data_IF_953621791973
#
_entry.id   IF_953621791973
#
_cell.length_a   1.000
_cell.length_b   1.000
_cell.length_c   1.000
_cell.angle_alpha   90.00
_cell.angle_beta   90.00
_cell.angle_gamma   90.00
#
_symmetry.space_group_name_H-M   'P 1'
#
loop_
_entity.id
_entity.type
_entity.pdbx_description
1 polymer ?
#
# COMPACT_ATOMS: atom_id res chain seq x y z
N UNK A 1 -6.66 2.25 4.47
CA UNK A 1 -6.06 3.88 4.16
C UNK A 1 -4.55 3.58 4.26
N UNK A 2 -3.40 4.11 3.49
CA UNK A 2 -2.03 4.02 3.30
C UNK A 2 -1.84 5.35 3.51
N UNK A 3 -0.45 5.68 4.62
CA UNK A 3 -0.16 6.87 4.28
C UNK A 3 1.90 6.53 4.71
N UNK A 4 2.69 6.95 4.16
CA UNK A 4 4.13 7.16 4.41
C UNK A 4 4.74 8.28 4.94
N UNK A 5 5.46 8.22 5.72
CA UNK A 5 6.58 9.22 5.61
C UNK A 5 8.10 8.88 5.71
N UNK A 6 8.40 9.72 6.10
CA UNK A 6 10.32 9.55 5.78
C UNK A 6 10.39 9.09 7.15
N UNK A 7 11.38 7.89 7.13
CA UNK A 7 11.91 7.67 8.79
C UNK A 7 13.35 8.67 8.69
N UNK A 8 13.02 9.66 9.98
CA UNK A 8 14.53 10.57 10.08
C UNK A 8 15.74 9.44 11.15
N UNK A 9 15.01 8.53 11.44
CA UNK A 9 16.43 7.58 12.35
C UNK A 9 16.99 6.66 10.93
N UNK A 10 16.17 6.11 9.67
CA UNK A 10 16.82 5.16 9.67
C UNK A 10 16.46 6.00 7.76
N UNK A 11 17.34 6.49 6.88
CA UNK A 11 17.45 7.22 6.07
C UNK A 11 17.04 6.39 4.74
N UNK A 12 17.44 5.14 4.69
CA UNK A 12 16.70 4.42 3.74
C UNK A 12 15.67 3.95 3.60
N UNK A 13 14.77 3.66 4.83
CA UNK A 13 13.23 3.43 4.87
C UNK A 13 12.22 4.56 5.09
N UNK A 14 10.60 3.71 5.20
CA UNK A 14 9.67 4.52 5.18
C UNK A 14 9.26 4.06 5.81
N UNK A 15 8.12 5.00 7.49
CA UNK A 15 7.12 4.65 7.80
C UNK A 15 6.28 4.60 7.13
N UNK A 16 5.48 2.90 6.79
CA UNK A 16 4.66 3.01 5.98
C UNK A 16 3.27 2.72 7.38
N UNK A 17 2.17 3.45 7.26
CA UNK A 17 0.96 2.92 8.25
C UNK A 17 -0.13 2.46 7.34
N UNK A 18 -0.61 1.24 7.82
CA UNK A 18 -1.77 0.97 6.96
C UNK A 18 -2.71 1.41 8.24
N UNK A 19 -4.32 1.25 7.65
CA UNK A 19 -5.31 1.51 8.71
C UNK A 19 -6.50 1.10 7.86
N UNK A 20 -7.53 0.64 8.66
CA UNK A 20 -8.92 0.08 8.52
C UNK A 20 -9.60 0.97 9.30
N UNK A 21 -11.01 0.86 8.58
CA UNK A 21 -12.08 1.86 9.31
C UNK A 21 -12.16 0.75 11.10
N UNK A 22 -12.37 1.28 11.93
CA UNK A 22 -13.56 0.43 13.33
C UNK A 22 -14.73 -0.23 12.76
N UNK A 23 -15.34 0.15 11.77
CA UNK A 23 -16.69 0.23 11.60
C UNK A 23 -16.75 -1.27 10.73
N UNK A 24 -15.60 -2.07 10.82
CA UNK A 24 -15.09 -3.27 10.74
C UNK A 24 -15.04 -3.92 11.68
N UNK A 25 -16.53 -4.66 12.09
CA UNK A 25 -16.45 -5.54 13.14
C UNK A 25 -15.39 -6.77 12.90
N UNK A 26 -14.52 -6.75 13.97
CA UNK A 26 -13.69 -7.61 14.10
C UNK A 26 -12.94 -7.84 15.47
N UNK A 27 -12.91 -9.28 15.90
CA UNK A 27 -11.85 -9.37 16.96
C UNK A 27 -10.24 -8.88 16.36
N UNK A 28 -10.11 -9.87 15.64
CA UNK A 28 -8.62 -9.53 15.47
C UNK A 28 -8.61 -9.00 13.25
N UNK A 29 -7.45 -8.62 13.31
CA UNK A 29 -7.17 -8.09 11.96
C UNK A 29 -5.36 -8.06 11.76
N UNK A 30 -5.10 -8.95 10.86
CA UNK A 30 -3.57 -9.22 10.76
C UNK A 30 -3.39 -8.55 9.12
N UNK A 31 -1.99 -7.92 9.21
CA UNK A 31 -1.98 -7.66 7.58
C UNK A 31 -0.82 -9.09 7.22
N UNK A 32 -0.79 -9.49 5.89
CA UNK A 32 -0.20 -10.58 5.64
C UNK A 32 0.65 -10.32 4.17
N UNK A 33 1.83 -10.44 4.35
CA UNK A 33 2.40 -10.11 2.72
C UNK A 33 4.01 -10.69 2.81
N UNK A 34 4.47 -10.39 1.90
CA UNK A 34 6.15 -10.39 2.11
C UNK A 34 6.68 -9.51 2.78
N UNK A 35 5.95 -8.16 3.63
CA UNK A 35 6.98 -7.71 5.14
C UNK A 35 6.82 -8.32 6.01
N UNK A 36 6.36 -9.64 6.31
CA UNK A 36 6.58 -10.98 6.78
C UNK A 36 6.22 -12.29 6.73
N UNK A 37 7.01 -12.22 5.75
CA UNK A 37 7.61 -13.58 4.65
C UNK A 37 5.66 -14.38 4.66
N UNK A 38 4.38 -13.45 5.05
CA UNK A 38 3.53 -14.25 4.38
C UNK A 38 2.40 -14.86 5.69
N UNK A 39 2.73 -14.51 6.55
CA UNK A 39 2.39 -14.74 7.94
C UNK A 39 1.20 -14.53 8.87
N UNK A 40 0.22 -15.26 8.61
CA UNK A 40 -0.93 -15.02 8.84
C UNK A 40 -1.39 -14.33 10.47
N UNK A 41 -0.36 -14.49 11.15
CA UNK A 41 -0.07 -14.39 12.93
C UNK A 41 1.08 -12.94 13.06
N UNK A 42 2.14 -12.84 12.40
CA UNK A 42 2.96 -12.28 12.86
C UNK A 42 2.45 -10.77 12.52
N UNK A 43 1.84 -9.88 12.20
CA UNK A 43 1.76 -8.67 12.29
C UNK A 43 0.04 -8.63 12.43
N UNK A 44 -0.25 -8.33 13.80
CA UNK A 44 -1.53 -8.11 14.50
C UNK A 44 -1.79 -6.21 14.03
N UNK A 45 -2.87 -5.49 13.62
CA UNK A 45 -3.16 -4.38 13.57
C UNK A 45 -3.68 -3.82 15.31
N UNK A 46 -3.44 -3.02 15.72
CA UNK A 46 -4.09 -2.76 17.07
C UNK A 46 -4.69 -1.86 16.50
N UNK A 47 -6.43 -1.85 17.29
CA UNK A 47 -7.56 -0.95 17.30
C UNK A 47 -7.39 0.28 18.45
N UNK A 48 -7.26 1.52 17.92
CA UNK A 48 -6.97 2.87 18.09
C UNK A 48 -7.98 4.01 18.16
N UNK A 49 -8.54 4.31 18.92
CA UNK A 49 -9.70 5.10 18.17
C UNK A 49 -10.58 4.56 17.50
N UNK A 50 -10.97 4.88 16.55
CA UNK A 50 -11.61 5.00 15.09
C UNK A 50 -11.30 4.01 14.09
N UNK A 51 -9.57 3.77 14.46
CA UNK A 51 -8.65 2.76 13.06
C UNK A 51 -8.48 1.43 13.93
N UNK A 52 -8.19 0.39 13.27
CA UNK A 52 -6.91 -0.48 13.08
C UNK A 52 -6.52 0.11 12.34
N UNK A 53 -4.87 0.16 12.88
CA UNK A 53 -3.66 -0.08 12.67
C UNK A 53 -2.31 -0.40 12.83
N UNK A 54 -1.35 -0.86 11.86
CA UNK A 54 0.18 -0.84 11.98
C UNK A 54 0.59 0.33 10.75
N UNK A 55 1.89 0.29 11.55
CA UNK A 55 2.88 1.12 11.29
C UNK A 55 4.34 0.22 10.93
N UNK A 56 4.75 0.04 9.72
CA UNK A 56 6.19 -0.54 9.35
C UNK A 56 7.25 0.13 8.89
N UNK A 57 8.15 -0.20 9.42
CA UNK A 57 9.79 0.23 8.68
C UNK A 57 9.73 -0.52 7.80
N UNK A 58 9.67 0.27 6.29
CA UNK A 58 9.94 -0.69 4.80
C UNK A 58 10.93 0.11 3.87
N UNK A 59 11.86 -0.97 3.45
CA UNK A 59 12.91 -0.25 2.31
C UNK A 59 12.24 0.59 1.87
N UNK A 60 12.73 1.91 1.40
CA UNK A 60 12.34 3.11 0.10
C UNK A 60 12.79 2.28 -1.29
N UNK A 61 11.94 2.77 -2.22
CA UNK A 61 11.65 2.18 -3.56
C UNK A 61 11.21 1.26 -3.73
N UNK A 62 10.27 0.32 -2.65
CA UNK A 62 10.61 -1.41 -2.60
C UNK A 62 8.72 -1.24 -3.32
N UNK A 63 8.61 -2.70 -3.72
CA UNK A 63 7.34 -2.74 -3.99
C UNK A 63 7.18 -4.11 -2.99
N UNK A 64 5.83 -4.38 -2.15
CA UNK A 64 5.49 -5.13 -1.16
C UNK A 64 3.84 -5.39 -1.52
N UNK A 65 3.47 -6.48 -1.75
CA UNK A 65 1.90 -7.38 -2.12
C UNK A 65 2.08 -8.08 -0.46
N UNK A 66 0.52 -7.26 -0.34
CA UNK A 66 -0.19 -7.87 0.83
C UNK A 66 -2.05 -7.79 0.97
N UNK A 67 -2.45 -8.31 2.53
CA UNK A 67 -3.81 -8.58 1.90
C UNK A 67 -4.21 -8.29 3.51
N UNK A 68 -5.40 -8.18 4.01
CA UNK A 68 -5.68 -7.78 5.51
C UNK A 68 -6.58 -9.64 6.08
N UNK A 69 -6.07 -10.25 7.02
CA UNK A 69 -6.93 -11.65 7.05
C UNK A 69 -7.58 -10.54 8.69
N UNK A 70 -9.11 -11.07 8.45
CA UNK A 70 -9.98 -10.72 9.58
C UNK A 70 -10.29 -11.48 10.05
N UNK A 71 -10.24 -11.78 11.42
CA UNK A 71 -10.69 -13.32 12.63
C UNK A 71 -10.23 -14.83 12.04
N UNK A 72 -8.93 -14.59 11.02
CA UNK A 72 -8.54 -15.65 10.81
C UNK A 72 -9.08 -16.17 9.84
N UNK A 73 -10.34 -15.59 9.01
CA UNK A 73 -11.08 -16.61 7.92
C UNK A 73 -11.42 -15.43 6.61
N UNK A 74 -11.44 -14.09 6.75
CA UNK A 74 -12.12 -13.50 5.78
C UNK A 74 -10.37 -12.28 5.22
N UNK A 75 -10.65 -12.44 4.07
CA UNK A 75 -9.68 -12.09 3.04
C UNK A 75 -9.76 -10.67 2.83
N UNK A 76 -9.49 -9.49 3.04
CA UNK A 76 -9.81 -8.06 2.32
C UNK A 76 -8.38 -7.31 1.68
N UNK A 77 -8.31 -6.80 0.25
CA UNK A 77 -8.14 -5.93 0.06
C UNK A 77 -7.91 -4.59 0.15
N UNK A 78 -6.66 -3.99 -0.12
CA UNK A 78 -7.07 -2.33 0.39
C UNK A 78 -6.99 -1.86 -1.37
N UNK A 79 -7.98 -1.47 -0.72
CA UNK A 79 -9.00 -0.74 -2.14
C UNK A 79 -8.13 1.01 -2.49
N UNK A 80 -7.58 1.24 -2.02
CA UNK A 80 -6.86 2.46 -1.83
C UNK A 80 -5.19 2.03 -1.82
N UNK A 81 -4.55 0.61 -2.26
CA UNK A 81 -3.36 0.30 -2.48
C UNK A 81 -2.74 0.86 -3.86
N UNK A 82 -1.66 1.41 -3.92
CA UNK A 82 -1.10 1.60 -5.17
C UNK A 82 -1.38 0.73 -6.52
N UNK A 83 -1.28 -0.48 -6.34
CA UNK A 83 -1.98 -1.67 -7.34
C UNK A 83 -2.60 -2.62 -7.09
N UNK A 84 -2.56 -3.39 -7.92
CA UNK A 84 -3.55 -4.86 -7.09
C UNK A 84 -3.16 -5.79 -8.39
N UNK A 85 -2.42 -7.09 -8.32
CA UNK A 85 -1.96 -8.03 -8.64
C UNK A 85 -2.51 -9.32 -8.68
N UNK A 86 -3.12 -10.08 -9.68
CA UNK A 86 -3.35 -11.05 -9.89
C UNK A 86 -2.89 -12.14 -8.78
N UNK A 87 -3.34 -13.28 -8.07
CA UNK A 87 -3.00 -14.64 -7.14
C UNK A 87 -3.23 -15.35 -8.40
N UNK A 88 -2.19 -16.43 -8.05
CA UNK A 88 -2.36 -17.96 -8.65
C UNK A 88 -3.38 -18.32 -8.46
N UNK A 89 -3.90 -18.48 -7.30
CA UNK A 89 -4.96 -19.14 -6.93
C UNK A 89 -6.56 -18.34 -7.16
N UNK A 90 -6.07 -17.34 -7.79
CA UNK A 90 -7.69 -16.88 -8.54
C UNK A 90 -7.71 -15.71 -7.28
N UNK A 91 -8.27 -14.64 -7.50
CA UNK A 91 -8.14 -12.92 -6.54
C UNK A 91 -7.02 -12.32 -7.00
N UNK A 92 -6.79 -11.26 -6.38
CA UNK A 92 -5.61 -10.55 -6.34
C UNK A 92 -5.35 -10.01 -4.95
N UNK A 93 -3.73 -9.42 -5.11
CA UNK A 93 -2.93 -9.16 -3.32
C UNK A 93 -3.12 -7.54 -3.80
N UNK A 94 -3.22 -6.61 -2.68
CA UNK A 94 -2.79 -5.51 -3.03
C UNK A 94 -1.40 -5.03 -2.80
N UNK A 95 -0.58 -3.78 -3.45
CA UNK A 95 0.52 -3.51 -3.44
C UNK A 95 0.72 -1.69 -3.36
N UNK A 96 1.47 -2.43 -2.55
CA UNK A 96 1.70 -0.90 -1.70
C UNK A 96 3.23 -0.37 -1.80
N UNK A 97 3.63 0.47 -2.86
CA UNK A 97 5.14 1.24 -3.30
C UNK A 97 5.82 1.88 -2.21
N UNK A 98 6.65 2.01 -2.03
CA UNK A 98 7.29 2.68 -0.90
C UNK A 98 8.24 3.95 -1.66
N UNK A 99 7.60 4.89 -2.47
CA UNK A 99 8.48 5.84 -3.11
C UNK A 99 7.34 6.80 -1.86
N UNK A 100 8.53 7.50 -1.85
CA UNK A 100 7.97 9.02 -1.41
C UNK A 100 8.04 9.99 -2.11
N UNK A 101 6.79 10.32 -2.89
CA UNK A 101 6.23 11.65 -3.67
C UNK A 101 7.21 12.49 -2.88
N UNK A 102 8.25 13.03 -3.32
CA UNK A 102 8.77 14.61 -2.67
C UNK A 102 7.36 15.38 -3.04
N UNK A 103 6.81 16.20 -1.60
CA UNK A 103 5.68 16.72 -1.90
C UNK A 103 5.90 18.18 -2.87
N UNK A 104 5.41 17.87 -4.21
CA UNK A 104 5.57 19.13 -5.27
C UNK A 104 4.63 20.16 -4.72
N UNK A 105 4.75 20.12 -3.72
CA UNK A 105 4.56 21.51 -2.62
C UNK A 105 5.21 22.64 -2.59
N UNK A 106 6.44 22.48 -3.29
CA UNK A 106 8.11 23.15 -3.51
C UNK A 106 7.92 23.77 -5.02
N UNK A 107 7.29 23.39 -5.92
CA UNK A 107 7.33 24.01 -7.40
C UNK A 107 6.24 24.37 -7.69
N UNK A 108 5.37 25.35 -7.64
CA UNK A 108 4.83 26.03 -8.24
C UNK A 108 5.02 26.00 -10.05
N UNK A 109 4.89 25.08 -10.48
CA UNK A 109 4.67 24.71 -11.86
C UNK A 109 3.74 24.28 -12.72
N UNK A 110 2.68 24.78 -13.02
CA UNK A 110 1.91 24.34 -14.25
C UNK A 110 1.68 23.36 -15.02
N UNK A 111 0.49 22.39 -15.20
CA UNK A 111 -0.01 21.65 -16.32
C UNK A 111 0.85 21.12 -17.14
N UNK A 112 1.51 20.15 -17.54
CA UNK A 112 1.98 19.51 -18.51
C UNK A 112 0.74 17.89 -18.33
N UNK A 113 0.05 18.45 -19.86
CA UNK A 113 -0.70 17.56 -20.77
C UNK A 113 0.38 16.64 -20.98
N UNK A 114 -0.57 15.04 -20.84
CA UNK A 114 0.57 14.22 -21.45
C UNK A 114 0.26 14.37 -23.19
N UNK A 115 1.40 14.09 -23.76
CA UNK A 115 1.02 13.95 -25.18
C UNK A 115 0.92 12.42 -25.67
N UNK A 116 -0.32 12.42 -25.94
CA UNK A 116 -0.64 10.93 -26.83
C UNK A 116 -0.13 11.12 -28.09
N UNK A 117 0.60 10.38 -27.92
CA UNK A 117 1.54 9.42 -29.17
C UNK A 117 0.47 8.93 -30.36
N UNK A 118 0.39 10.04 -31.48
CA UNK A 118 -0.24 9.67 -32.34
C UNK A 118 0.92 8.65 -33.15
N UNK A 119 1.00 7.51 -33.07
CA UNK A 119 1.60 6.78 -34.32
C UNK A 119 1.22 6.65 -35.58
N UNK A 120 1.63 7.67 -36.52
CA UNK A 120 1.76 7.54 -37.86
C UNK A 120 1.76 6.41 -38.32
N UNK A 121 0.99 5.85 -38.77
CA UNK A 121 1.40 4.80 -40.19
C UNK A 121 1.13 5.46 -41.37
N UNK A 122 2.75 5.70 -42.14
CA UNK A 122 2.67 5.91 -43.07
C UNK A 122 2.20 4.40 -44.16
N UNK A 123 1.32 4.65 -45.11
CA UNK A 123 1.36 3.51 -46.11
C UNK A 123 1.66 4.03 -47.74
N UNK A 124 2.34 4.04 -48.14
CA UNK A 124 2.83 4.03 -49.75
C UNK A 124 1.57 4.27 -50.85
#
# INVERSE_FOLDING_TARGET
MITKEANHLYPNTVQVTFALSSTIWSVSIHMVGDVNGWSPTATPLRLDGNAWSVTLTLDINGSYQFRYLINGTDWINESRANASVPAKNGGAYSVVVTHLECSNRALGMHNVVLPLLHTRQRAA
#
